data_IF_428560974525
#
_entry.id   IF_428560974525
#
_cell.length_a   1.000
_cell.length_b   1.000
_cell.length_c   1.000
_cell.angle_alpha   90.00
_cell.angle_beta   90.00
_cell.angle_gamma   90.00
#
_symmetry.space_group_name_H-M   'P 1'
#
loop_
_entity.id
_entity.type
_entity.pdbx_description
1 polymer ?
#
# COMPACT_ATOMS: atom_id res chain seq x y z
N UNK A 1 -34.99 6.18 2.17
CA UNK A 1 -36.35 6.83 3.25
C UNK A 1 -35.36 6.76 4.49
N UNK A 2 -34.87 8.15 5.00
CA UNK A 2 -34.61 8.72 5.97
C UNK A 2 -35.22 8.52 7.00
N UNK A 3 -35.22 7.38 8.29
CA UNK A 3 -35.49 7.45 9.55
C UNK A 3 -35.71 8.52 10.41
N UNK A 4 -37.12 9.29 10.32
CA UNK A 4 -37.17 10.30 10.96
C UNK A 4 -37.54 10.26 12.71
N UNK A 5 -36.72 9.33 13.12
CA UNK A 5 -37.44 9.20 14.51
C UNK A 5 -36.14 9.89 15.59
N UNK A 6 -35.24 11.33 15.13
CA UNK A 6 -34.49 11.35 16.02
C UNK A 6 -35.14 12.03 17.20
N UNK A 7 -35.22 11.70 18.46
CA UNK A 7 -35.65 12.42 19.23
C UNK A 7 -34.37 14.21 19.43
N UNK A 8 -35.47 15.26 19.54
CA UNK A 8 -35.03 16.39 19.58
C UNK A 8 -33.67 16.44 20.77
N UNK A 9 -32.60 17.06 19.63
CA UNK A 9 -31.20 17.09 21.07
C UNK A 9 -29.95 15.77 20.77
N UNK A 10 -30.78 14.61 20.15
CA UNK A 10 -29.96 13.89 20.21
C UNK A 10 -28.74 14.18 18.88
N UNK A 11 -27.42 13.99 19.27
CA UNK A 11 -26.59 14.75 17.89
C UNK A 11 -26.43 13.27 17.26
N UNK A 12 -26.49 13.30 16.38
CA UNK A 12 -26.04 12.85 14.94
C UNK A 12 -24.99 12.74 14.40
N UNK A 13 -23.68 11.59 14.15
CA UNK A 13 -22.69 11.95 14.06
C UNK A 13 -22.47 11.34 12.44
N UNK A 14 -21.93 11.84 11.48
CA UNK A 14 -21.75 11.28 9.92
C UNK A 14 -20.62 11.37 9.75
N UNK A 15 -19.97 10.45 9.11
CA UNK A 15 -18.18 10.20 8.72
C UNK A 15 -18.68 10.54 6.74
N UNK A 16 -18.07 11.88 7.01
CA UNK A 16 -18.20 12.41 4.95
C UNK A 16 -16.70 12.02 4.93
N UNK A 17 -16.46 11.49 3.30
CA UNK A 17 -15.55 11.42 2.77
C UNK A 17 -14.16 10.82 3.66
N UNK A 18 -14.64 9.43 4.01
CA UNK A 18 -13.54 8.62 4.64
C UNK A 18 -12.75 7.69 3.49
N UNK A 19 -11.00 8.39 3.73
CA UNK A 19 -10.32 7.71 2.47
C UNK A 19 -9.75 6.53 3.52
N UNK A 20 -10.32 5.25 2.44
CA UNK A 20 -10.00 3.88 2.48
C UNK A 20 -8.89 2.98 2.53
N UNK A 21 -8.34 2.40 3.60
CA UNK A 21 -6.85 2.15 3.51
C UNK A 21 -7.52 0.61 3.76
N UNK A 22 -7.14 -0.73 3.11
CA UNK A 22 -6.83 -2.29 3.11
C UNK A 22 -5.65 -2.63 4.11
N UNK A 23 -6.14 -3.23 4.95
CA UNK A 23 -4.60 -4.04 5.19
C UNK A 23 -4.69 -5.63 5.40
N UNK A 24 -3.97 -6.46 4.87
CA UNK A 24 -4.77 -8.28 4.90
C UNK A 24 -3.44 -8.45 5.18
N UNK A 25 -2.72 -9.75 5.80
CA UNK A 25 -1.92 -10.85 5.72
C UNK A 25 -1.93 -11.43 5.03
N UNK A 26 -1.51 -11.91 4.15
CA UNK A 26 -1.84 -12.69 2.86
C UNK A 26 -1.55 -14.82 3.09
N UNK A 27 -2.64 -15.38 3.58
CA UNK A 27 -2.55 -16.94 3.83
C UNK A 27 -1.41 -17.15 2.99
N UNK A 28 -0.74 -18.03 3.55
CA UNK A 28 0.31 -18.91 2.28
C UNK A 28 1.03 -17.98 2.27
N UNK A 29 1.62 -16.79 2.52
CA UNK A 29 2.86 -15.56 2.38
C UNK A 29 4.48 -16.31 3.33
N UNK A 30 4.09 -17.36 4.03
CA UNK A 30 5.23 -17.83 4.83
C UNK A 30 5.75 -18.95 3.65
N UNK A 31 5.11 -19.64 2.89
CA UNK A 31 5.43 -20.20 2.14
C UNK A 31 6.15 -19.60 0.57
N UNK A 32 5.56 -19.06 -0.20
CA UNK A 32 5.58 -17.89 -0.94
C UNK A 32 6.73 -16.95 -0.65
N UNK A 33 7.43 -16.77 0.40
CA UNK A 33 7.59 -15.52 0.71
C UNK A 33 9.81 -15.72 0.12
N UNK A 34 9.94 -17.23 0.92
CA UNK A 34 11.25 -17.27 0.90
C UNK A 34 11.84 -17.64 -0.93
N UNK A 35 10.27 -18.34 -1.59
CA UNK A 35 10.55 -17.95 -3.41
C UNK A 35 10.61 -16.38 -4.05
N UNK A 36 10.04 -15.64 -2.98
CA UNK A 36 9.68 -14.51 -3.85
C UNK A 36 10.70 -13.89 -3.45
N UNK A 37 11.82 -13.50 -2.49
CA UNK A 37 13.01 -12.89 -1.57
C UNK A 37 14.17 -13.73 -2.79
N UNK A 38 14.80 -14.68 -2.98
CA UNK A 38 15.27 -15.76 -3.90
C UNK A 38 15.26 -15.10 -5.48
N UNK A 39 13.84 -14.94 -5.78
CA UNK A 39 13.59 -14.63 -7.34
C UNK A 39 13.94 -13.19 -6.93
N UNK A 40 13.55 -12.31 -6.09
CA UNK A 40 13.99 -10.76 -6.47
C UNK A 40 15.52 -10.42 -6.00
N UNK A 41 15.84 -10.92 -5.11
CA UNK A 41 17.86 -10.51 -4.92
C UNK A 41 18.37 -11.30 -6.14
N UNK A 42 17.84 -12.13 -6.76
CA UNK A 42 18.84 -12.64 -7.89
C UNK A 42 18.27 -11.85 -9.23
N UNK A 43 17.25 -10.90 -9.58
CA UNK A 43 16.73 -10.04 -10.32
C UNK A 43 17.64 -8.77 -9.92
N UNK A 44 17.62 -8.53 -8.73
CA UNK A 44 18.51 -7.08 -8.23
C UNK A 44 19.85 -6.99 -8.36
N UNK A 45 20.13 -7.90 -8.40
CA UNK A 45 21.56 -8.53 -8.53
C UNK A 45 22.60 -7.88 -10.21
N UNK A 46 21.37 -8.01 -10.93
CA UNK A 46 21.84 -7.95 -12.27
C UNK A 46 20.98 -6.57 -12.50
N UNK A 47 20.77 -5.47 -11.89
CA UNK A 47 20.65 -4.19 -11.76
C UNK A 47 21.78 -3.13 -11.68
N UNK A 48 21.48 -1.70 -12.00
CA UNK A 48 21.55 -0.47 -11.10
C UNK A 48 21.28 -0.30 -9.58
N UNK A 49 21.91 -0.01 -8.68
CA UNK A 49 21.53 0.09 -7.35
C UNK A 49 20.77 1.61 -7.90
N UNK A 50 19.44 1.40 -7.41
CA UNK A 50 18.32 1.70 -7.35
C UNK A 50 17.51 1.94 -6.25
N UNK A 51 16.79 2.81 -5.52
CA UNK A 51 16.05 2.76 -4.69
C UNK A 51 14.65 2.61 -5.11
N UNK A 52 14.52 2.35 -6.07
CA UNK A 52 13.05 2.32 -7.19
C UNK A 52 13.84 2.38 -8.47
N UNK A 53 12.96 0.97 -9.22
CA UNK A 53 13.16 1.24 -10.31
C UNK A 53 11.68 1.29 -11.58
N UNK A 54 11.51 2.22 -11.84
CA UNK A 54 9.58 2.38 -12.33
C UNK A 54 10.11 2.35 -13.94
N UNK A 55 10.99 1.86 -14.54
CA UNK A 55 11.21 1.74 -15.54
C UNK A 55 11.56 0.11 -16.01
N UNK A 56 11.27 -0.66 -14.99
CA UNK A 56 11.44 -2.21 -14.76
C UNK A 56 10.29 -2.93 -15.88
N UNK A 57 9.74 -4.06 -16.40
CA UNK A 57 8.69 -4.62 -17.01
C UNK A 57 7.99 -5.06 -15.50
N UNK A 58 6.78 -4.96 -16.24
CA UNK A 58 5.64 -5.29 -14.92
C UNK A 58 5.82 -6.83 -14.34
N UNK A 59 6.26 -6.72 -13.45
CA UNK A 59 6.53 -8.04 -13.04
C UNK A 59 5.13 -9.24 -12.99
N UNK A 60 4.56 -8.62 -12.88
CA UNK A 60 3.10 -9.45 -12.78
C UNK A 60 2.50 -9.95 -14.08
N UNK A 61 3.15 -9.65 -15.29
CA UNK A 61 3.36 -10.40 -16.61
C UNK A 61 4.75 -12.04 -16.28
N UNK A 62 5.11 -12.32 -15.50
CA UNK A 62 6.15 -13.26 -15.68
C UNK A 62 5.88 -13.95 -15.12
N UNK A 63 6.06 -14.95 -15.95
CA UNK A 63 5.53 -16.84 -15.60
C UNK A 63 6.35 -17.10 -14.12
N UNK A 64 5.75 -17.26 -13.58
CA UNK A 64 6.63 -17.31 -11.96
C UNK A 64 5.52 -17.85 -11.00
N UNK A 65 5.47 -18.95 -10.09
CA UNK A 65 4.57 -19.93 -9.80
C UNK A 65 4.18 -18.90 -7.97
N UNK A 66 4.96 -18.09 -7.90
CA UNK A 66 5.25 -17.25 -6.61
C UNK A 66 4.62 -15.73 -6.65
N UNK A 67 4.45 -15.52 -8.23
CA UNK A 67 4.04 -13.96 -8.72
C UNK A 67 2.75 -14.32 -9.53
N UNK A 68 2.58 -15.67 -9.96
CA UNK A 68 1.17 -15.94 -10.31
C UNK A 68 0.14 -15.79 -9.09
N UNK A 69 0.63 -16.95 -8.00
CA UNK A 69 0.10 -16.63 -6.84
C UNK A 69 -0.26 -14.86 -6.18
N UNK A 70 0.87 -14.50 -5.85
CA UNK A 70 0.57 -13.13 -5.84
C UNK A 70 -0.65 -12.09 -6.31
N UNK A 71 -0.43 -12.31 -7.73
CA UNK A 71 -1.02 -11.48 -8.43
C UNK A 71 -2.61 -12.33 -8.16
N UNK A 72 -3.00 -13.07 -8.02
CA UNK A 72 -4.10 -13.96 -7.52
C UNK A 72 -4.66 -13.10 -7.00
N UNK A 73 -4.06 -13.03 -5.71
CA UNK A 73 -4.19 -11.91 -4.50
C UNK A 73 -4.43 -10.80 -4.20
N UNK A 74 -3.48 -9.90 -5.11
CA UNK A 74 -3.89 -8.91 -5.56
C UNK A 74 -5.21 -8.57 -6.17
N UNK A 75 -5.30 -9.59 -7.03
CA UNK A 75 -6.82 -9.52 -7.82
C UNK A 75 -7.97 -9.65 -6.76
N UNK A 76 -7.86 -10.78 -6.10
CA UNK A 76 -9.08 -10.77 -4.86
C UNK A 76 -9.19 -9.39 -4.21
N UNK A 77 -8.32 -9.04 -3.54
CA UNK A 77 -7.86 -7.86 -2.70
C UNK A 77 -8.63 -6.24 -2.98
N UNK A 78 -7.78 -6.24 -4.81
CA UNK A 78 -9.06 -5.50 -5.53
C UNK A 78 -10.67 -5.60 -5.58
N UNK A 79 -11.00 -6.23 -5.82
CA UNK A 79 -12.68 -6.85 -5.61
C UNK A 79 -12.80 -6.83 -4.41
N UNK A 80 -12.16 -7.00 -3.01
CA UNK A 80 -12.94 -7.06 -1.62
C UNK A 80 -13.21 -5.41 -1.72
N UNK A 81 -11.95 -5.00 -1.91
CA UNK A 81 -11.97 -3.09 -1.58
C UNK A 81 -13.20 -2.27 -3.03
N UNK A 82 -13.24 -3.14 -3.85
CA UNK A 82 -14.50 -2.44 -4.68
C UNK A 82 -15.85 -2.57 -4.04
N UNK A 83 -16.18 -4.13 -3.54
CA UNK A 83 -16.86 -4.45 -2.77
C UNK A 83 -17.69 -3.78 -1.84
N UNK A 84 -16.28 -3.45 -0.72
CA UNK A 84 -16.50 -2.71 0.54
C UNK A 84 -17.05 -1.21 0.36
N UNK A 85 -16.03 -0.80 -1.11
CA UNK A 85 -16.73 0.97 -1.52
C UNK A 85 -17.49 1.11 -2.09
N UNK A 86 -19.02 -0.21 -1.85
CA UNK A 86 -20.37 -0.08 -2.55
C UNK A 86 -20.39 -0.46 -4.10
N UNK A 87 -19.34 -0.57 -4.87
CA UNK A 87 -19.31 -0.97 -6.20
C UNK A 87 -20.01 -2.09 -6.41
N UNK A 88 -20.87 -2.28 -6.94
CA UNK A 88 -21.65 -3.26 -7.83
C UNK A 88 -22.10 -3.55 -9.21
N UNK A 89 -21.18 -2.94 -9.81
CA UNK A 89 -20.57 -3.42 -11.08
C UNK A 89 -19.61 -3.81 -12.00
N UNK A 90 -19.47 -4.64 -12.79
CA UNK A 90 -18.12 -5.21 -13.33
C UNK A 90 -17.20 -3.98 -13.29
N UNK A 91 -15.95 -4.63 -12.78
CA UNK A 91 -14.93 -3.27 -13.14
C UNK A 91 -13.62 -4.70 -13.93
N UNK A 92 -12.94 -4.04 -14.77
CA UNK A 92 -11.73 -4.37 -15.15
C UNK A 92 -10.49 -3.77 -15.24
N UNK A 93 -9.90 -4.11 -14.54
CA UNK A 93 -8.00 -3.23 -14.18
C UNK A 93 -7.19 -4.31 -15.01
N UNK A 94 -6.13 -3.50 -15.21
CA UNK A 94 -4.28 -4.12 -15.31
C UNK A 94 -4.03 -3.54 -13.49
N UNK A 95 -3.17 -4.85 -13.10
CA UNK A 95 -2.01 -4.91 -12.44
C UNK A 95 -0.63 -4.32 -12.71
N UNK A 96 -0.08 -3.47 -12.51
CA UNK A 96 1.41 -2.94 -12.71
C UNK A 96 1.81 -2.92 -11.53
N UNK A 97 3.23 -3.97 -11.44
CA UNK A 97 4.11 -4.20 -9.93
C UNK A 97 5.23 -4.25 -10.64
N UNK A 98 5.87 -3.89 -9.77
CA UNK A 98 7.57 -3.72 -9.44
C UNK A 98 7.71 -4.01 -8.72
N UNK A 99 9.69 -4.80 -7.94
CA UNK A 99 10.01 -5.37 -6.96
C UNK A 99 10.57 -3.88 -6.50
N UNK A 100 10.87 -3.53 -5.23
CA UNK A 100 11.41 -2.70 -4.38
C UNK A 100 12.65 -3.71 -3.57
N UNK A 101 14.14 -3.91 -3.52
CA UNK A 101 14.84 -4.26 -2.42
C UNK A 101 15.68 -3.14 -2.20
N UNK A 102 15.15 -2.74 -1.16
CA UNK A 102 15.77 -1.46 -0.25
C UNK A 102 16.88 -1.93 0.61
N UNK A 103 18.23 -1.71 0.53
CA UNK A 103 19.45 -1.66 1.44
C UNK A 103 19.16 -0.78 2.61
N UNK A 104 20.55 -0.78 3.64
CA UNK A 104 20.48 0.07 4.40
C UNK A 104 20.89 1.62 3.80
N UNK A 105 19.57 2.37 4.19
CA UNK A 105 19.79 3.82 4.35
C UNK A 105 18.86 4.19 2.61
N UNK A 106 17.99 2.94 2.29
CA UNK A 106 17.22 3.38 0.99
C UNK A 106 15.70 3.82 1.63
N UNK A 107 15.47 4.74 0.79
CA UNK A 107 13.73 5.09 1.23
C UNK A 107 13.31 5.36 0.19
N UNK A 108 11.97 5.83 0.12
CA UNK A 108 11.15 6.41 -0.67
C UNK A 108 11.02 7.85 -0.38
N UNK A 109 10.52 9.05 -1.09
CA UNK A 109 10.28 10.03 -0.83
C UNK A 109 8.70 10.56 -0.87
N UNK A 110 8.11 11.00 -0.15
CA UNK A 110 6.60 11.59 -0.05
C UNK A 110 6.28 11.32 -1.75
N UNK A 111 5.42 10.50 -2.21
CA UNK A 111 4.90 10.23 -3.52
C UNK A 111 3.80 9.97 -3.42
N UNK A 112 2.66 10.37 -4.85
CA UNK A 112 1.40 9.72 -5.01
C UNK A 112 1.60 8.80 -6.05
N UNK A 113 0.07 7.83 -6.31
CA UNK A 113 0.23 7.30 -7.86
C UNK A 113 -0.64 8.19 -9.04
N UNK A 114 -0.54 9.12 -10.08
CA UNK A 114 -1.18 9.49 -10.56
C UNK A 114 -1.76 8.62 -11.50
N UNK A 115 -2.62 8.79 -12.49
CA UNK A 115 -3.24 8.00 -13.58
C UNK A 115 -3.73 6.63 -12.90
N UNK A 116 -3.52 6.11 -11.45
CA UNK A 116 -3.63 4.78 -10.93
C UNK A 116 -5.52 5.21 -10.42
N UNK A 117 -6.01 4.05 -9.83
CA UNK A 117 -7.17 4.23 -8.82
C UNK A 117 -6.68 3.85 -8.03
N UNK A 118 -5.91 2.70 -7.59
CA UNK A 118 -5.73 2.64 -6.68
C UNK A 118 -4.38 2.10 -6.26
N UNK A 119 -3.48 2.11 -5.48
CA UNK A 119 -1.82 1.82 -4.71
C UNK A 119 -2.11 0.25 -3.52
N UNK A 120 -1.30 -0.28 -3.76
CA UNK A 120 -0.89 -1.55 -2.62
C UNK A 120 0.60 -1.53 -2.94
N UNK A 121 0.75 -2.26 -1.90
CA UNK A 121 2.45 -2.52 -1.47
C UNK A 121 2.12 -4.41 -0.63
N UNK A 122 3.09 -5.35 -1.59
CA UNK A 122 3.05 -6.45 -0.55
C UNK A 122 4.39 -6.41 0.11
N UNK A 123 4.50 -6.83 1.19
CA UNK A 123 6.34 -7.32 1.82
C UNK A 123 6.33 -8.85 2.41
N UNK A 124 7.41 -8.49 1.20
CA UNK A 124 8.15 -10.02 0.91
C UNK A 124 8.47 -10.36 2.20
N UNK A 125 9.80 -9.30 2.58
CA UNK A 125 10.40 -9.15 3.70
C UNK A 125 10.88 -7.97 4.13
N UNK A 126 10.63 -7.92 5.83
CA UNK A 126 10.94 -7.03 6.46
C UNK A 126 11.93 -7.37 7.69
N UNK A 127 12.76 -6.49 7.69
CA UNK A 127 13.96 -6.67 8.49
C UNK A 127 13.47 -6.62 10.29
N UNK A 128 14.18 -6.99 11.18
CA UNK A 128 14.30 -7.21 12.86
C UNK A 128 14.21 -5.19 12.78
N UNK A 129 13.71 -4.62 13.35
CA UNK A 129 13.95 -3.49 13.52
C UNK A 129 14.88 -3.60 14.60
N UNK A 130 15.14 -4.44 15.70
CA UNK A 130 15.88 -4.53 16.88
C UNK A 130 17.52 -4.52 16.44
N UNK A 131 17.54 -4.78 15.29
CA UNK A 131 19.14 -4.71 14.89
C UNK A 131 19.19 -3.48 14.16
N UNK A 132 18.54 -2.42 13.67
CA UNK A 132 18.18 -1.01 13.83
C UNK A 132 19.37 -0.05 13.85
N UNK A 133 20.31 -0.04 13.46
CA UNK A 133 21.78 0.69 14.29
C UNK A 133 20.83 2.50 14.30
N UNK A 134 20.54 2.64 15.04
CA UNK A 134 19.86 4.33 15.07
C UNK A 134 19.92 5.02 16.70
N UNK A 135 20.63 6.14 16.61
CA UNK A 135 20.65 6.76 18.18
C UNK A 135 19.43 7.29 18.20
N UNK A 136 18.40 7.40 17.04
CA UNK A 136 17.59 8.47 17.01
C UNK A 136 16.29 7.75 17.69
N UNK A 137 15.07 8.14 18.88
CA UNK A 137 14.03 7.56 18.82
C UNK A 137 13.05 8.28 17.82
N UNK A 138 13.29 9.31 17.05
CA UNK A 138 11.74 9.84 15.99
C UNK A 138 12.44 9.29 14.77
N UNK A 139 13.18 8.24 14.43
CA UNK A 139 13.37 7.51 13.50
C UNK A 139 12.23 6.28 13.74
N UNK A 140 12.24 5.37 12.33
CA UNK A 140 10.80 4.63 12.58
C UNK A 140 11.16 3.70 10.82
N UNK A 141 12.54 3.36 11.10
CA UNK A 141 13.23 2.33 9.90
C UNK A 141 12.39 1.32 9.61
N UNK A 142 12.13 1.05 8.26
CA UNK A 142 10.90 0.43 7.27
C UNK A 142 9.59 0.94 7.54
N UNK A 143 9.19 1.52 8.06
CA UNK A 143 7.67 1.88 8.24
C UNK A 143 7.68 2.66 6.79
N UNK A 144 5.95 2.79 6.83
CA UNK A 144 5.27 3.88 5.81
C UNK A 144 4.33 4.25 6.86
N UNK A 145 4.28 5.70 5.97
CA UNK A 145 3.68 6.98 6.52
C UNK A 145 3.08 7.07 5.30
N UNK A 146 1.51 7.16 6.17
CA UNK A 146 0.42 8.01 4.73
C UNK A 146 -0.01 9.57 5.37
N UNK A 147 -0.50 10.38 4.33
CA UNK A 147 -0.97 11.78 4.97
C UNK A 147 -2.43 12.42 4.55
N UNK A 148 -2.89 12.47 4.98
CA UNK A 148 -3.89 13.24 5.21
C UNK A 148 -4.63 14.31 3.87
N UNK A 149 -5.20 13.41 3.07
CA UNK A 149 -5.29 14.06 1.65
C UNK A 149 -6.08 15.72 1.71
N UNK A 150 -6.93 15.68 3.08
CA UNK A 150 -7.21 16.84 3.14
C UNK A 150 -6.59 18.24 3.23
N UNK A 151 -6.64 19.28 2.32
CA UNK A 151 -6.13 20.72 2.56
C UNK A 151 -6.63 21.02 4.46
N UNK A 152 -5.37 21.45 5.28
CA UNK A 152 -5.10 22.12 6.47
C UNK A 152 -5.50 21.08 7.49
N UNK A 153 -5.72 19.82 7.11
CA UNK A 153 -5.97 18.96 7.98
C UNK A 153 -4.63 18.67 8.84
N UNK A 154 -4.29 19.53 9.40
CA UNK A 154 -2.47 18.99 9.92
C UNK A 154 -2.24 19.91 11.22
N UNK A 155 -3.33 19.63 12.01
CA UNK A 155 -3.27 19.77 13.23
C UNK A 155 -2.22 18.78 14.53
N UNK A 156 -1.23 19.43 14.70
CA UNK A 156 -0.23 18.17 15.01
C UNK A 156 -0.49 18.33 16.52
N UNK A 157 -0.88 19.01 17.07
CA UNK A 157 -1.24 18.88 18.20
C UNK A 157 -1.80 17.49 19.23
N UNK A 158 -3.01 16.84 18.66
CA UNK A 158 -3.39 15.42 18.73
C UNK A 158 -2.94 14.20 18.10
N UNK A 159 -1.54 14.15 18.48
CA UNK A 159 -1.15 12.64 17.76
C UNK A 159 -2.27 11.20 18.43
N UNK A 160 -2.40 10.59 16.94
CA UNK A 160 -3.49 9.19 16.91
C UNK A 160 -4.91 9.97 17.20
N UNK A 161 -5.45 10.63 16.39
CA UNK A 161 -6.61 11.31 16.25
C UNK A 161 -6.97 11.35 15.13
N UNK A 162 -7.52 11.09 14.12
CA UNK A 162 -7.88 10.37 12.99
C UNK A 162 -8.38 11.81 12.09
N UNK A 163 -8.57 12.92 13.37
CA UNK A 163 -9.59 13.85 12.91
C UNK A 163 -8.25 15.08 11.89
N UNK A 164 -6.85 14.94 13.02
CA UNK A 164 -6.90 16.16 13.26
C UNK A 164 -4.72 15.68 13.17
N UNK A 165 -4.65 14.59 13.75
CA UNK A 165 -3.30 13.73 12.95
C UNK A 165 -2.81 13.49 11.69
N UNK A 166 -2.34 14.64 11.07
CA UNK A 166 -2.24 14.81 9.05
C UNK A 166 -1.67 13.33 9.17
N UNK A 167 -1.48 12.33 10.00
CA UNK A 167 0.40 11.30 9.42
C UNK A 167 0.07 10.02 10.01
N UNK A 168 -0.65 9.24 9.34
CA UNK A 168 -0.92 7.46 10.04
C UNK A 168 -0.06 6.56 9.28
N UNK A 169 1.00 5.95 10.51
CA UNK A 169 2.09 5.87 10.33
C UNK A 169 1.74 4.23 10.66
N UNK A 170 2.80 3.22 9.88
CA UNK A 170 2.18 1.79 10.25
C UNK A 170 4.13 0.83 9.83
N UNK A 171 4.45 -0.06 11.12
CA UNK A 171 5.36 -0.99 10.79
C UNK A 171 4.50 -2.31 10.19
N UNK A 172 4.78 -2.38 8.56
CA UNK A 172 4.43 -3.68 7.87
C UNK A 172 5.21 -4.59 8.52
N UNK A 173 5.11 -5.98 8.39
CA UNK A 173 5.43 -7.16 8.44
C UNK A 173 5.05 -8.32 7.33
N UNK A 174 6.48 -9.33 7.27
CA UNK A 174 7.14 -9.34 5.81
C UNK A 174 5.00 -10.83 5.96
N UNK A 175 4.45 -10.85 4.63
CA UNK A 175 2.91 -11.57 4.26
C UNK A 175 2.18 -10.19 4.47
N UNK A 176 2.25 -8.74 4.41
CA UNK A 176 1.64 -7.77 4.75
C UNK A 176 1.22 -7.55 3.40
N UNK A 177 -0.46 -7.40 3.05
CA UNK A 177 -0.55 -6.17 1.75
C UNK A 177 -1.47 -5.25 2.41
N UNK A 178 -0.77 -4.27 1.73
CA UNK A 178 -1.91 -2.89 2.11
C UNK A 178 -2.16 -2.47 0.68
N UNK A 179 -3.68 -1.80 0.72
CA UNK A 179 -3.95 -1.37 -0.49
C UNK A 179 -4.82 0.30 -0.26
N UNK A 180 -4.49 0.60 -0.78
CA UNK A 180 -5.44 2.01 -0.66
C UNK A 180 -5.42 2.71 -1.85
N UNK A 181 -6.46 4.40 -1.92
CA UNK A 181 -6.51 5.16 -3.12
C UNK A 181 -5.17 5.74 -3.84
N UNK A 182 -4.82 6.22 -4.81
CA UNK A 182 -3.35 5.92 -5.66
C UNK A 182 -3.80 7.51 -5.28
N UNK A 183 -4.04 8.64 -5.04
CA UNK A 183 -3.84 9.74 -4.65
C UNK A 183 -3.50 10.29 -3.57
N UNK A 184 -3.48 9.00 -2.42
CA UNK A 184 -3.25 9.03 -0.65
C UNK A 184 -1.52 9.21 -0.35
N UNK A 185 -1.23 10.76 -0.64
CA UNK A 185 0.38 11.05 -0.61
C UNK A 185 0.97 9.75 0.58
N UNK A 186 1.92 8.96 0.41
CA UNK A 186 2.81 8.20 1.60
C UNK A 186 4.47 8.08 1.26
N UNK A 187 5.13 7.95 2.23
CA UNK A 187 6.64 7.93 2.15
C UNK A 187 7.08 6.70 2.89
N UNK A 188 8.12 6.00 2.41
CA UNK A 188 8.68 5.08 3.07
C UNK A 188 9.96 5.62 4.09
N UNK A 189 9.85 5.10 5.04
CA UNK A 189 11.34 5.37 5.97
C UNK A 189 12.25 4.65 5.52
N UNK A 190 13.80 5.22 6.28
CA UNK A 190 14.63 4.28 5.42
C UNK A 190 14.97 2.48 6.41
N UNK A 191 15.44 1.87 5.18
CA UNK A 191 16.27 0.61 6.31
C UNK A 191 16.99 1.29 7.05
N UNK A 192 17.25 1.07 8.03
CA UNK A 192 18.09 1.43 8.82
C UNK A 192 19.13 -0.12 9.11
N UNK A 193 18.82 -1.18 8.89
CA UNK A 193 19.13 -2.81 9.08
C UNK A 193 20.05 -3.17 8.10
N UNK A 194 21.19 -3.64 8.15
CA UNK A 194 22.10 -4.69 7.30
C UNK A 194 21.07 -5.71 6.22
N UNK A 195 20.23 -6.01 6.85
CA UNK A 195 19.21 -7.15 5.82
C UNK A 195 18.50 -5.87 4.79
N UNK A 196 18.41 -6.55 3.77
CA UNK A 196 17.19 -5.70 2.62
C UNK A 196 16.21 -6.04 3.15
N UNK A 197 15.15 -4.94 2.99
CA UNK A 197 13.73 -4.91 2.99
C UNK A 197 13.32 -5.14 1.70
N UNK A 198 12.38 -6.05 1.58
CA UNK A 198 12.28 -6.63 0.10
C UNK A 198 10.40 -6.66 0.09
N UNK A 199 9.48 -5.62 -0.61
CA UNK A 199 8.67 -5.45 -0.99
C UNK A 199 8.34 -5.02 -3.05
N UNK A 200 7.04 -5.46 -3.10
CA UNK A 200 6.33 -5.32 -4.41
C UNK A 200 5.00 -4.40 -4.39
N UNK A 201 5.38 -3.37 -4.86
CA UNK A 201 4.60 -2.33 -4.74
C UNK A 201 3.77 -2.66 -6.85
N UNK A 202 2.62 -2.25 -6.76
CA UNK A 202 1.99 -2.25 -7.54
C UNK A 202 0.55 -1.23 -7.64
N UNK A 203 -0.13 -0.64 -9.09
CA UNK A 203 -0.90 0.03 -9.12
C UNK A 203 -1.97 -0.58 -9.49
N UNK A 204 -3.43 -0.26 -9.40
CA UNK A 204 -4.46 -1.06 -10.16
C UNK A 204 -5.00 0.36 -10.88
N UNK A 205 -4.53 -0.15 -12.28
CA UNK A 205 -5.30 0.75 -13.96
C UNK A 205 -6.72 0.19 -13.99
N UNK A 206 -7.48 1.59 -14.21
CA UNK A 206 -8.77 0.96 -14.39
C UNK A 206 -8.91 0.70 -15.91
N UNK A 207 -9.23 -0.27 -16.71
CA UNK A 207 -9.70 -0.16 -18.34
C UNK A 207 -11.34 0.43 -18.30
N UNK A 208 -11.46 1.22 -19.43
CA UNK A 208 -12.49 2.13 -19.75
C UNK A 208 -13.45 0.70 -20.53
N UNK A 209 -14.42 1.23 -20.26
CA UNK A 209 -15.76 0.13 -20.70
C UNK A 209 -16.70 1.48 -21.25
N UNK A 210 -17.02 1.25 -21.83
CA UNK A 210 -18.59 1.79 -22.14
C UNK A 210 -19.81 2.05 -21.65
N UNK A 211 -19.61 0.68 -21.23
CA UNK A 211 -21.03 0.11 -20.27
C UNK A 211 -21.30 0.85 -18.88
N UNK A 212 -19.87 2.30 -18.74
CA UNK A 212 -19.38 2.76 -17.30
C UNK A 212 -20.34 4.39 -17.73
N UNK A 213 -20.85 4.55 -19.09
CA UNK A 213 -21.16 6.17 -19.70
C UNK A 213 -23.17 5.52 -19.08
N UNK A 214 -23.08 6.67 -18.41
CA UNK A 214 -24.76 6.47 -18.17
C UNK A 214 -25.20 7.30 -18.97
N UNK A 215 -26.22 6.24 -20.30
CA UNK A 215 -27.41 6.72 -21.14
C UNK A 215 -27.92 8.07 -20.72
#
# INVERSE_FOLDING_TARGET
MANSDNAAGTPEFLQLWPTQFMSLRLPGSENANPILADHLLAQNAARDDMTVDYTADNLFVTDHPALIWLRQCCDRAVLDYARHSGIDYDLEWVLQGWSNVNMRGDYHNLHNHPHSWLSGTYYVAVPDQSDADTFRSDLNPCAISFFDPRPQANMNSIRNDGQVDPEHRILPQSGDLFLWPAFLHHLVHPNMTDMPRISISFNVVLKWKNDYIPH
#
